data_IF_355370898901
#
_entry.id   IF_355370898901
#
_cell.length_a   1.000
_cell.length_b   1.000
_cell.length_c   1.000
_cell.angle_alpha   90.00
_cell.angle_beta   90.00
_cell.angle_gamma   90.00
#
_symmetry.space_group_name_H-M   'P 1'
#
loop_
_entity.id
_entity.type
_entity.pdbx_description
1 polymer ?
#
# COMPACT_ATOMS: atom_id res chain seq x y z
N UNK A 1 13.06 -9.96 13.65
CA UNK A 1 12.85 -11.13 13.03
C UNK A 1 11.64 -10.82 12.39
N UNK A 2 11.73 -11.11 10.70
CA UNK A 2 10.57 -10.57 9.41
C UNK A 2 9.36 -11.33 9.91
N UNK A 3 8.30 -10.81 9.31
CA UNK A 3 6.95 -11.71 8.86
C UNK A 3 6.65 -12.05 8.22
N UNK A 4 7.31 -12.13 6.76
CA UNK A 4 7.00 -12.30 5.43
C UNK A 4 8.25 -11.20 4.63
N UNK A 5 8.58 -12.20 3.54
CA UNK A 5 9.31 -11.41 2.35
C UNK A 5 8.07 -11.24 1.26
N UNK A 6 9.03 -10.42 0.82
CA UNK A 6 9.04 -9.51 -0.73
C UNK A 6 10.09 -10.25 -1.67
N UNK A 7 9.33 -10.95 -2.80
CA UNK A 7 10.54 -11.72 -3.47
C UNK A 7 10.54 -10.81 -5.13
N UNK A 8 11.42 -10.24 -5.76
CA UNK A 8 10.98 -10.15 -7.24
C UNK A 8 11.38 -10.72 -7.84
N UNK A 9 10.36 -11.58 -8.56
CA UNK A 9 10.73 -12.53 -9.78
C UNK A 9 11.22 -12.51 -10.73
N UNK A 10 11.12 -11.30 -11.77
CA UNK A 10 11.90 -10.57 -12.77
C UNK A 10 12.39 -8.79 -12.67
N UNK A 11 13.26 -9.05 -13.43
CA UNK A 11 13.59 -7.30 -13.21
C UNK A 11 12.67 -6.30 -13.66
N UNK A 12 12.11 -6.85 -14.58
CA UNK A 12 11.01 -6.02 -15.09
C UNK A 12 9.55 -6.55 -14.20
N UNK A 13 9.45 -6.31 -13.04
CA UNK A 13 8.77 -6.94 -12.13
C UNK A 13 6.76 -5.57 -12.07
N UNK A 14 6.09 -5.90 -12.15
CA UNK A 14 5.41 -4.76 -11.32
C UNK A 14 5.69 -3.72 -10.33
N UNK A 15 5.45 -2.71 -10.82
CA UNK A 15 5.62 -1.84 -9.40
C UNK A 15 4.15 -1.58 -8.85
N UNK A 16 3.96 -2.05 -7.19
CA UNK A 16 2.62 -2.53 -6.90
C UNK A 16 2.28 -1.36 -5.82
N UNK A 17 3.07 -0.27 -5.64
CA UNK A 17 2.82 0.90 -4.72
C UNK A 17 3.46 2.01 -5.36
N UNK A 18 3.93 3.30 -4.45
CA UNK A 18 4.58 4.31 -4.74
C UNK A 18 5.96 4.38 -6.15
N UNK A 19 6.83 3.61 -5.69
CA UNK A 19 7.84 3.72 -6.72
C UNK A 19 7.58 3.42 -8.19
N UNK A 20 8.45 3.58 -9.05
CA UNK A 20 8.16 3.08 -10.31
C UNK A 20 9.33 1.74 -10.45
N UNK A 21 9.25 1.10 -11.86
CA UNK A 21 10.31 0.26 -11.89
C UNK A 21 10.75 0.78 -13.44
N UNK A 22 11.48 0.99 -13.61
CA UNK A 22 12.26 1.97 -15.17
C UNK A 22 12.05 0.51 -16.34
N UNK A 23 12.25 -0.83 -15.88
CA UNK A 23 12.40 -1.80 -16.72
C UNK A 23 10.96 -2.67 -17.04
N UNK A 24 10.02 -2.04 -16.31
CA UNK A 24 8.90 -2.88 -16.82
C UNK A 24 8.41 -3.27 -18.26
N UNK A 25 8.53 -1.98 -18.61
CA UNK A 25 8.40 -1.67 -20.34
C UNK A 25 9.45 -2.05 -21.50
N UNK A 26 10.67 -2.40 -20.84
CA UNK A 26 11.56 -2.67 -21.52
C UNK A 26 11.44 -3.91 -22.25
N UNK A 27 11.64 -4.11 -23.94
CA UNK A 27 11.54 -5.58 -24.78
C UNK A 27 12.56 -6.09 -24.72
N UNK A 28 13.14 -6.14 -23.75
CA UNK A 28 14.34 -7.33 -23.52
C UNK A 28 13.74 -8.70 -23.34
N UNK A 29 14.47 -9.78 -23.56
CA UNK A 29 14.37 -10.70 -23.11
C UNK A 29 14.08 -11.05 -21.20
N UNK A 30 12.91 -11.76 -20.59
CA UNK A 30 12.94 -11.45 -19.23
C UNK A 30 14.07 -12.06 -18.40
N UNK A 31 14.51 -11.10 -17.38
CA UNK A 31 15.37 -11.27 -16.74
C UNK A 31 14.77 -11.92 -15.30
N UNK A 32 14.80 -13.33 -15.66
CA UNK A 32 13.88 -13.92 -13.75
C UNK A 32 15.34 -13.94 -12.77
N UNK A 33 14.69 -14.34 -11.61
CA UNK A 33 15.50 -14.46 -10.37
C UNK A 33 15.99 -16.20 -10.83
N UNK A 34 17.80 -15.93 -10.67
CA UNK A 34 17.81 -17.13 -10.87
C UNK A 34 17.09 -18.31 -9.89
N UNK A 35 16.53 -19.87 -10.45
CA UNK A 35 16.10 -20.56 -10.05
C UNK A 35 16.59 -21.22 -8.42
N UNK A 36 17.68 -21.84 -8.41
CA UNK A 36 18.37 -21.89 -7.85
C UNK A 36 18.23 -20.91 -6.02
N UNK A 37 18.85 -19.64 -6.75
CA UNK A 37 18.45 -18.85 -5.11
C UNK A 37 16.97 -18.49 -4.91
N UNK A 38 15.92 -18.87 -6.00
CA UNK A 38 14.53 -18.94 -5.57
C UNK A 38 14.26 -20.08 -4.47
N UNK A 39 14.84 -21.07 -4.88
CA UNK A 39 15.02 -22.78 -4.12
C UNK A 39 15.25 -22.39 -2.75
N UNK A 40 16.14 -21.46 -2.69
CA UNK A 40 16.86 -21.44 -1.45
C UNK A 40 15.94 -20.39 0.04
N UNK A 41 15.38 -19.15 -1.23
CA UNK A 41 14.41 -18.33 -0.48
C UNK A 41 13.30 -19.05 -0.19
N UNK A 42 12.31 -19.86 -0.94
CA UNK A 42 11.51 -20.50 -0.67
C UNK A 42 11.39 -21.14 -0.05
N UNK A 43 12.74 -22.41 0.63
CA UNK A 43 13.07 -23.47 1.59
C UNK A 43 13.12 -22.72 2.93
N UNK A 44 13.83 -21.74 3.11
CA UNK A 44 13.77 -20.64 4.39
C UNK A 44 12.93 -20.03 4.24
N UNK A 45 11.61 -19.47 3.90
CA UNK A 45 10.61 -18.99 3.83
C UNK A 45 9.38 -20.21 4.73
N UNK A 46 9.48 -21.00 4.01
CA UNK A 46 8.64 -22.47 4.24
C UNK A 46 9.42 -23.03 6.32
N UNK A 47 11.05 -23.20 5.83
CA UNK A 47 11.29 -23.71 7.25
C UNK A 47 11.42 -22.40 8.56
N UNK A 48 11.12 -21.26 8.54
CA UNK A 48 10.40 -20.30 8.87
C UNK A 48 9.41 -19.94 9.02
N UNK A 49 7.95 -20.32 8.48
CA UNK A 49 6.43 -20.18 8.53
C UNK A 49 6.44 -18.51 8.30
N UNK A 50 7.51 -18.29 7.56
CA UNK A 50 7.38 -16.61 6.61
C UNK A 50 6.11 -17.23 5.35
N UNK A 51 5.37 -16.10 5.21
CA UNK A 51 4.95 -15.56 4.12
C UNK A 51 5.61 -14.99 3.31
N UNK A 52 5.30 -15.06 1.89
CA UNK A 52 5.99 -14.99 0.38
C UNK A 52 5.19 -13.67 -0.03
N UNK A 53 5.13 -12.62 -0.71
CA UNK A 53 4.52 -11.62 -1.66
C UNK A 53 5.44 -11.83 -2.82
N UNK A 54 5.14 -12.69 -3.87
CA UNK A 54 5.86 -12.33 -4.97
C UNK A 54 5.59 -11.50 -6.39
N UNK A 55 6.46 -10.94 -6.76
CA UNK A 55 6.12 -9.77 -8.05
C UNK A 55 6.82 -9.94 -9.09
N UNK A 56 5.51 -10.40 -10.06
CA UNK A 56 5.89 -10.88 -11.41
C UNK A 56 5.73 -9.86 -12.16
N UNK A 57 6.62 -9.67 -13.49
CA UNK A 57 6.73 -9.36 -14.66
C UNK A 57 5.65 -9.93 -15.49
N UNK A 58 5.61 -9.52 -17.08
CA UNK A 58 4.78 -9.70 -18.01
C UNK A 58 4.62 -10.69 -18.21
N UNK A 59 5.71 -11.68 -18.13
CA UNK A 59 6.11 -12.84 -19.03
C UNK A 59 5.61 -14.06 -17.91
N UNK A 60 4.98 -15.45 -18.39
CA UNK A 60 4.37 -15.91 -17.79
C UNK A 60 5.86 -17.18 -17.02
N UNK A 61 5.95 -17.43 -16.16
CA UNK A 61 7.14 -18.29 -15.43
C UNK A 61 7.09 -19.67 -15.98
N UNK A 62 8.46 -20.13 -15.61
CA UNK A 62 8.68 -21.43 -16.03
C UNK A 62 8.00 -22.39 -15.10
N UNK A 63 7.59 -23.53 -15.44
CA UNK A 63 6.66 -24.24 -14.76
C UNK A 63 7.94 -25.02 -13.34
N UNK A 64 8.76 -24.76 -13.75
CA UNK A 64 9.34 -25.78 -12.41
C UNK A 64 9.85 -24.10 -11.15
N UNK A 65 9.58 -23.00 -11.83
CA UNK A 65 9.31 -21.72 -10.35
C UNK A 65 8.01 -21.89 -10.14
N UNK A 66 6.43 -21.67 -11.10
CA UNK A 66 5.22 -22.12 -9.93
C UNK A 66 5.36 -23.64 -8.90
N UNK A 67 5.92 -24.56 -9.41
CA UNK A 67 5.79 -25.68 -9.18
C UNK A 67 6.45 -25.44 -7.10
N UNK A 68 7.35 -24.71 -7.65
CA UNK A 68 8.53 -23.71 -6.12
C UNK A 68 7.37 -23.21 -5.66
N UNK A 69 7.19 -22.09 -6.08
CA UNK A 69 6.48 -21.30 -5.28
C UNK A 69 4.66 -21.55 -4.65
N UNK A 70 4.69 -22.59 -5.21
CA UNK A 70 2.81 -23.58 -4.72
C UNK A 70 3.79 -24.32 -3.24
N UNK A 71 4.63 -24.25 -2.86
CA UNK A 71 5.22 -25.07 -1.46
C UNK A 71 5.05 -23.84 -0.40
N UNK A 72 4.79 -22.72 -0.57
CA UNK A 72 5.11 -21.83 0.73
C UNK A 72 3.57 -20.68 0.11
N UNK A 73 3.27 -20.73 1.33
CA UNK A 73 2.26 -19.43 1.70
C UNK A 73 2.65 -18.38 1.01
N UNK A 74 1.38 -17.77 0.16
CA UNK A 74 2.36 -16.50 -0.64
C UNK A 74 1.15 -15.88 -1.43
N UNK A 75 1.57 -14.66 -2.36
CA UNK A 75 0.62 -13.76 -3.05
C UNK A 75 1.24 -13.65 -4.11
N UNK A 76 0.49 -13.60 -5.40
CA UNK A 76 1.12 -13.42 -6.52
C UNK A 76 0.36 -12.00 -6.82
N UNK A 77 1.38 -11.11 -6.95
CA UNK A 77 1.11 -9.63 -7.27
C UNK A 77 1.83 -9.38 -8.80
N UNK A 78 0.47 -9.70 -9.53
CA UNK A 78 0.70 -9.73 -11.27
C UNK A 78 -0.09 -8.30 -12.05
N UNK A 79 0.76 -8.32 -12.61
CA UNK A 79 -0.04 -7.47 -14.74
C UNK A 79 -1.33 -7.82 -14.68
N UNK A 80 -2.51 -7.29 -15.86
CA UNK A 80 -3.00 -7.40 -16.36
C UNK A 80 -2.70 -8.71 -17.54
N UNK A 81 -1.77 -8.24 -17.96
CA UNK A 81 -1.75 -9.50 -18.78
C UNK A 81 -1.70 -10.44 -18.56
N UNK A 82 -1.35 -10.88 -16.91
CA UNK A 82 -1.16 -12.65 -16.75
C UNK A 82 -2.53 -12.68 -15.70
N UNK A 83 -3.36 -11.92 -16.09
CA UNK A 83 -4.76 -12.31 -15.18
C UNK A 83 -5.89 -13.29 -15.39
N UNK A 84 -5.35 -13.89 -16.65
CA UNK A 84 -6.02 -15.05 -16.80
C UNK A 84 -4.85 -16.90 -16.55
N UNK A 85 -3.84 -16.02 -16.65
CA UNK A 85 -3.02 -17.32 -16.61
C UNK A 85 -2.97 -17.80 -14.57
N UNK A 86 -3.40 -16.10 -13.91
CA UNK A 86 -3.28 -16.55 -12.75
C UNK A 86 -4.64 -15.99 -11.67
N UNK A 87 -5.90 -16.63 -12.01
CA UNK A 87 -7.03 -15.89 -11.38
C UNK A 87 -6.96 -15.25 -10.14
N UNK A 88 -6.07 -15.54 -9.54
CA UNK A 88 -6.51 -15.18 -8.00
C UNK A 88 -5.45 -14.50 -7.31
N UNK A 89 -4.38 -13.93 -8.13
CA UNK A 89 -3.78 -13.15 -8.35
C UNK A 89 -4.08 -12.09 -8.11
N UNK A 90 -3.45 -11.09 -7.44
CA UNK A 90 -3.74 -9.48 -6.83
C UNK A 90 -3.20 -8.58 -7.95
N UNK A 91 -4.31 -7.97 -8.44
CA UNK A 91 -4.07 -7.54 -10.14
C UNK A 91 -3.41 -6.10 -10.23
N UNK A 92 -2.20 -5.76 -10.26
CA UNK A 92 -1.76 -4.39 -10.64
C UNK A 92 -2.28 -3.61 -11.65
N UNK A 93 -2.32 -2.60 -11.66
CA UNK A 93 -2.85 -1.75 -13.15
C UNK A 93 -2.12 -0.37 -13.07
N UNK A 94 -1.82 0.46 -14.21
CA UNK A 94 -1.59 1.72 -13.97
C UNK A 94 -2.78 2.16 -14.57
N UNK A 95 -3.09 3.26 -14.12
CA UNK A 95 -4.43 4.13 -14.76
C UNK A 95 -4.02 4.80 -16.39
N UNK A 96 -2.72 5.03 -16.74
CA UNK A 96 -2.60 5.07 -18.08
C UNK A 96 -2.76 4.36 -18.97
N UNK A 97 -3.07 2.81 -18.58
CA UNK A 97 -3.48 1.88 -19.04
C UNK A 97 -5.37 1.39 -19.28
N UNK A 98 -6.01 2.72 -19.16
CA UNK A 98 -7.25 2.70 -18.48
C UNK A 98 -7.93 1.84 -19.81
N UNK A 99 -7.83 2.02 -21.02
CA UNK A 99 -8.46 1.21 -22.18
C UNK A 99 -8.30 -0.22 -22.34
N UNK A 100 -7.85 -0.89 -21.29
CA UNK A 100 -7.55 -2.59 -20.95
C UNK A 100 -8.40 -2.48 -19.65
N UNK A 101 -8.78 -1.65 -18.73
CA UNK A 101 -9.48 -1.88 -17.54
C UNK A 101 -11.14 -3.07 -17.85
N UNK A 102 -12.02 -2.27 -19.36
CA UNK A 102 -12.76 -3.16 -19.85
C UNK A 102 -12.92 -4.67 -20.05
N UNK A 103 -11.57 -4.90 -20.41
CA UNK A 103 -11.57 -6.34 -20.02
C UNK A 103 -11.41 -7.41 -18.92
N UNK A 104 -10.99 -6.74 -17.59
CA UNK A 104 -11.64 -7.26 -16.41
C UNK A 104 -12.33 -7.92 -15.86
N UNK A 105 -12.77 -9.19 -16.09
CA UNK A 105 -13.94 -9.68 -15.47
C UNK A 105 -14.22 -9.70 -13.97
N UNK A 106 -15.75 -9.77 -14.38
CA UNK A 106 -16.64 -8.86 -12.87
C UNK A 106 -15.75 -10.52 -11.91
N UNK A 107 -15.62 -9.53 -10.72
CA UNK A 107 -15.18 -10.53 -9.48
C UNK A 107 -15.32 -9.82 -8.23
N UNK A 108 -16.80 -9.49 -7.54
CA UNK A 108 -16.35 -8.91 -6.38
C UNK A 108 -15.81 -9.07 -5.06
N UNK A 109 -14.96 -10.42 -5.56
CA UNK A 109 -14.02 -10.88 -3.86
C UNK A 109 -12.78 -10.34 -4.24
N UNK A 110 -12.25 -9.72 -5.41
CA UNK A 110 -10.64 -9.59 -5.57
C UNK A 110 -10.54 -8.47 -5.60
N UNK A 111 -8.76 -8.23 -5.00
CA UNK A 111 -8.27 -7.28 -4.42
C UNK A 111 -7.54 -6.65 -5.48
N UNK A 112 -7.61 -5.59 -5.91
CA UNK A 112 -6.74 -4.78 -6.91
C UNK A 112 -6.14 -4.09 -6.37
N UNK A 113 -4.42 -3.50 -6.91
CA UNK A 113 -4.12 -2.53 -6.84
C UNK A 113 -3.66 -1.44 -7.93
N UNK A 114 -4.00 0.03 -7.99
CA UNK A 114 -4.64 0.90 -8.91
C UNK A 114 -3.26 1.65 -8.65
N UNK A 115 -2.43 2.06 -9.70
CA UNK A 115 -1.18 3.01 -9.75
C UNK A 115 -1.90 4.30 -10.38
N UNK A 116 -1.74 5.67 -10.10
CA UNK A 116 -2.25 6.92 -10.57
C UNK A 116 -0.93 7.92 -10.61
N UNK A 117 -0.62 8.47 -11.79
CA UNK A 117 0.08 8.98 -11.61
C UNK A 117 0.05 10.36 -12.07
N UNK A 118 0.37 11.66 -12.32
CA UNK A 118 0.07 13.02 -12.36
C UNK A 118 -1.19 13.41 -13.11
N UNK A 119 -0.93 12.79 -14.28
CA UNK A 119 -1.30 12.89 -15.78
C UNK A 119 -2.83 11.91 -16.26
N UNK A 120 -2.81 11.26 -14.89
CA UNK A 120 -4.17 10.68 -14.80
C UNK A 120 -5.19 11.03 -13.56
N UNK A 121 -5.15 11.79 -12.98
CA UNK A 121 -5.65 12.49 -11.90
C UNK A 121 -6.65 12.51 -11.97
N UNK A 122 -6.68 13.91 -13.38
CA UNK A 122 -8.61 13.85 -14.00
C UNK A 122 -9.14 12.93 -13.94
N UNK A 123 -8.88 11.81 -14.38
CA UNK A 123 -10.04 10.45 -14.33
C UNK A 123 -10.39 9.50 -13.20
N UNK A 124 -9.52 10.33 -12.40
CA UNK A 124 -9.12 9.27 -11.49
C UNK A 124 -10.64 8.39 -11.02
N UNK A 125 -11.84 9.13 -10.58
CA UNK A 125 -13.16 8.99 -10.11
C UNK A 125 -13.49 8.69 -11.64
N UNK A 126 -13.51 8.50 -12.54
CA UNK A 126 -14.01 7.52 -13.42
C UNK A 126 -13.80 6.36 -13.85
N UNK A 127 -11.85 6.48 -13.62
CA UNK A 127 -11.51 4.99 -13.55
C UNK A 127 -11.59 4.06 -12.40
N UNK A 128 -12.05 4.35 -11.40
CA UNK A 128 -12.36 3.92 -10.26
C UNK A 128 -14.00 3.19 -10.62
N UNK A 129 -14.75 3.86 -11.29
CA UNK A 129 -16.20 3.71 -11.27
C UNK A 129 -15.69 2.34 -12.63
N UNK A 130 -15.54 2.60 -13.73
CA UNK A 130 -15.16 1.57 -14.81
C UNK A 130 -14.42 -0.16 -14.10
N UNK A 131 -14.03 0.39 -12.96
CA UNK A 131 -13.31 -0.64 -11.99
C UNK A 131 -14.48 -1.59 -11.39
N UNK A 132 -15.72 -0.85 -11.70
CA UNK A 132 -16.73 -1.36 -10.69
C UNK A 132 -17.33 -2.74 -10.60
N UNK A 133 -17.35 -3.00 -9.55
CA UNK A 133 -17.35 -4.77 -9.60
C UNK A 133 -16.79 -5.62 -10.10
N UNK A 134 -15.24 -5.22 -10.23
CA UNK A 134 -14.10 -5.86 -10.56
C UNK A 134 -13.50 -6.36 -9.23
N UNK A 135 -13.57 -5.92 -8.38
CA UNK A 135 -12.94 -5.77 -6.69
C UNK A 135 -13.80 -5.70 -5.68
N UNK A 136 -13.62 -6.25 -4.69
CA UNK A 136 -13.89 -6.14 -3.27
C UNK A 136 -12.58 -5.05 -3.12
N UNK A 137 -11.91 -4.90 -2.82
CA UNK A 137 -10.95 -3.74 -2.47
C UNK A 137 -10.19 -3.53 -3.50
N UNK A 138 -9.83 -2.65 -4.02
CA UNK A 138 -9.34 -1.13 -4.37
C UNK A 138 -8.01 -0.65 -3.12
N UNK A 139 -7.11 -1.07 -3.78
CA UNK A 139 -5.29 0.17 -2.81
C UNK A 139 -5.32 0.63 -4.23
N UNK A 140 -5.37 2.18 -3.86
CA UNK A 140 -4.76 2.86 -4.97
C UNK A 140 -3.64 3.55 -4.32
N UNK A 141 -2.77 3.74 -5.08
CA UNK A 141 -1.23 4.02 -5.24
C UNK A 141 -1.18 5.41 -5.77
N UNK A 142 -0.73 6.48 -5.21
CA UNK A 142 -0.07 7.94 -5.81
C UNK A 142 1.39 7.35 -6.22
N UNK A 143 1.32 7.93 -7.53
CA UNK A 143 2.96 7.61 -7.88
C UNK A 143 3.54 8.84 -8.75
N UNK A 144 4.75 9.17 -8.30
CA UNK A 144 5.49 10.31 -9.15
C UNK A 144 5.09 11.52 -8.03
N UNK A 145 5.03 11.58 -6.86
CA UNK A 145 4.05 12.62 -5.73
C UNK A 145 4.89 13.76 -5.72
N UNK A 146 6.41 13.29 -6.08
CA UNK A 146 7.41 14.50 -5.97
C UNK A 146 7.39 15.41 -7.08
N UNK A 147 6.53 15.40 -7.95
CA UNK A 147 6.18 16.32 -9.26
C UNK A 147 5.15 16.85 -9.02
N UNK A 148 4.24 16.73 -8.03
CA UNK A 148 3.00 17.28 -8.05
C UNK A 148 3.17 19.13 -7.20
N UNK A 149 2.38 19.77 -8.03
CA UNK A 149 1.78 20.61 -7.76
C UNK A 149 0.68 21.02 -6.82
N UNK A 150 0.44 22.43 -6.45
CA UNK A 150 -0.72 22.83 -5.82
C UNK A 150 -1.65 21.82 -6.30
N UNK A 151 -2.19 22.67 -7.76
CA UNK A 151 -2.93 22.65 -8.30
C UNK A 151 -3.25 20.64 -8.97
N UNK A 152 -2.34 19.76 -8.86
CA UNK A 152 -2.45 18.33 -8.51
C UNK A 152 -3.34 17.79 -7.30
N UNK A 153 -2.79 18.71 -6.17
CA UNK A 153 -3.40 18.53 -5.07
C UNK A 153 -4.72 18.92 -4.94
N UNK A 154 -4.88 20.03 -5.47
CA UNK A 154 -6.63 20.25 -5.35
C UNK A 154 -7.61 19.23 -6.18
N UNK A 155 -6.78 19.32 -7.81
CA UNK A 155 -7.42 18.10 -8.45
C UNK A 155 -7.87 16.91 -7.99
N UNK A 156 -6.81 16.05 -7.24
CA UNK A 156 -7.13 15.16 -6.56
C UNK A 156 -8.05 14.66 -5.23
N UNK A 157 -8.39 16.01 -4.54
CA UNK A 157 -8.96 16.76 -3.83
C UNK A 157 -10.12 16.41 -4.41
N UNK A 158 -10.55 17.02 -5.62
CA UNK A 158 -11.82 17.12 -5.99
C UNK A 158 -12.24 15.63 -6.05
N UNK A 159 -11.34 15.02 -6.94
CA UNK A 159 -11.45 13.63 -7.64
C UNK A 159 -11.78 12.27 -6.20
N UNK A 160 -11.04 12.58 -5.49
CA UNK A 160 -11.13 12.14 -4.07
C UNK A 160 -12.66 11.77 -3.19
N UNK A 161 -13.06 13.55 -3.55
CA UNK A 161 -14.45 13.53 -3.05
C UNK A 161 -15.64 13.38 -3.97
N UNK A 162 -15.19 12.72 -5.30
CA UNK A 162 -15.84 12.42 -6.23
C UNK A 162 -16.12 11.14 -6.05
N UNK A 163 -15.22 10.36 -5.82
CA UNK A 163 -15.40 9.09 -5.24
C UNK A 163 -15.89 8.60 -3.98
N UNK A 164 -15.62 9.20 -2.91
CA UNK A 164 -16.63 9.63 -1.73
C UNK A 164 -17.93 9.52 -2.08
N UNK A 165 -18.62 10.78 -2.92
CA UNK A 165 -19.54 10.69 -2.92
C UNK A 165 -20.39 9.35 -3.56
N UNK A 166 -19.80 8.69 -4.66
CA UNK A 166 -20.32 7.14 -5.22
C UNK A 166 -19.81 6.39 -4.37
N UNK A 167 -19.39 6.57 -4.15
CA UNK A 167 -19.15 5.20 -2.53
C UNK A 167 -19.92 5.57 -1.28
N UNK A 168 -20.51 6.33 -1.33
CA UNK A 168 -21.48 6.73 -0.01
C UNK A 168 -22.77 6.01 -0.66
N UNK A 169 -22.98 6.61 -1.83
CA UNK A 169 -24.25 5.84 -2.54
C UNK A 169 -24.37 4.32 -2.32
N UNK A 170 -23.46 3.72 -2.92
CA UNK A 170 -23.25 2.11 -2.80
C UNK A 170 -23.21 1.52 -1.68
N UNK A 171 -22.82 2.25 -0.26
CA UNK A 171 -23.32 1.91 0.65
C UNK A 171 -24.47 2.23 1.06
N UNK A 172 -25.57 2.80 0.72
CA UNK A 172 -26.94 3.33 1.09
C UNK A 172 -27.30 1.73 0.31
N UNK A 173 -27.14 1.42 -0.91
CA UNK A 173 -27.81 0.42 -1.51
C UNK A 173 -26.95 -1.26 -0.76
N UNK A 174 -26.52 -1.41 -0.06
CA UNK A 174 -25.41 -2.34 0.55
C UNK A 174 -24.41 -2.83 -0.43
N UNK A 175 -23.78 -1.78 -0.86
CA UNK A 175 -22.71 -2.45 -1.24
C UNK A 175 -21.75 -2.73 -0.20
N UNK A 176 -20.23 -3.65 -0.63
CA UNK A 176 -19.31 -3.87 0.67
C UNK A 176 -18.11 -3.84 -0.45
N UNK A 177 -17.92 -2.69 -0.83
CA UNK A 177 -16.58 -2.23 -1.52
C UNK A 177 -15.77 -1.42 -0.85
N UNK A 178 -14.33 -1.78 -0.39
CA UNK A 178 -13.52 -0.81 0.46
C UNK A 178 -12.65 -0.04 -0.96
N UNK A 179 -12.13 0.99 -0.21
CA UNK A 179 -11.80 1.69 -1.44
C UNK A 179 -10.39 2.42 -0.56
N UNK A 180 -9.09 1.80 0.01
CA UNK A 180 -7.93 1.98 0.75
C UNK A 180 -7.86 3.68 1.16
N UNK A 181 -7.87 4.81 0.83
CA UNK A 181 -8.07 5.98 0.50
C UNK A 181 -9.29 7.17 0.94
N UNK A 182 -10.57 6.04 1.08
CA UNK A 182 -11.23 6.76 1.71
C UNK A 182 -12.24 5.72 2.61
N UNK A 183 -11.87 4.19 3.17
CA UNK A 183 -12.34 3.66 3.79
C UNK A 183 -11.87 3.30 4.65
N UNK A 184 -10.17 2.87 4.88
CA UNK A 184 -8.83 2.67 5.86
C UNK A 184 -9.09 3.41 7.10
N UNK A 185 -9.49 5.04 6.84
CA UNK A 185 -9.00 5.82 7.95
C UNK A 185 -10.31 5.45 9.10
N UNK A 186 -11.63 4.95 8.22
CA UNK A 186 -12.97 5.00 9.09
C UNK A 186 -12.41 3.65 9.98
N UNK A 187 -11.94 3.00 9.70
CA UNK A 187 -12.03 1.50 9.79
C UNK A 187 -10.41 0.81 11.16
N UNK A 188 -9.59 1.70 10.99
CA UNK A 188 -8.45 1.59 11.65
C UNK A 188 -8.47 2.80 12.64
N UNK A 189 -8.09 1.71 14.13
CA UNK A 189 -7.81 2.81 14.92
C UNK A 189 -6.28 3.08 15.55
N UNK A 190 -5.52 2.42 14.66
CA UNK A 190 -3.94 2.85 14.44
C UNK A 190 -3.15 2.64 13.30
N UNK A 191 -2.05 3.47 13.12
CA UNK A 191 -1.18 3.45 12.24
C UNK A 191 -1.29 2.14 11.24
N UNK A 192 -1.34 1.87 10.13
CA UNK A 192 -1.15 0.71 9.28
C UNK A 192 -0.44 1.21 8.32
N UNK A 193 0.98 0.86 8.49
CA UNK A 193 1.92 1.51 7.71
C UNK A 193 2.59 0.34 6.66
N UNK A 194 3.54 0.49 5.91
CA UNK A 194 4.21 -0.93 5.02
C UNK A 194 5.25 -1.40 5.75
N UNK A 195 5.67 -0.69 6.74
CA UNK A 195 6.61 -1.61 7.95
C UNK A 195 7.77 -2.26 6.83
N UNK A 196 8.46 -1.62 5.74
CA UNK A 196 9.52 -1.99 4.98
C UNK A 196 10.50 -1.75 6.13
N UNK A 197 11.37 -2.83 6.09
CA UNK A 197 12.69 -3.23 6.86
C UNK A 197 12.13 -3.79 8.07
N UNK A 198 11.05 -3.69 8.61
CA UNK A 198 10.84 -3.81 9.99
C UNK A 198 10.21 -5.19 9.98
N UNK A 199 8.71 -5.55 8.99
CA UNK A 199 8.26 -6.54 9.55
C UNK A 199 8.34 -7.52 8.08
N UNK A 200 9.54 -6.70 7.08
CA UNK A 200 9.40 -7.69 5.59
C UNK A 200 10.99 -6.98 4.97
N UNK A 201 11.15 -7.78 4.13
CA UNK A 201 12.87 -7.46 3.80
C UNK A 201 11.95 -8.01 1.87
N UNK A 202 12.75 -7.25 1.15
CA UNK A 202 12.86 -7.01 -0.27
C UNK A 202 14.06 -7.84 -0.41
N UNK A 203 13.76 -9.21 -1.36
CA UNK A 203 14.91 -9.94 -1.93
C UNK A 203 14.95 -9.53 -3.78
N UNK A 204 15.34 -9.41 -4.71
CA UNK A 204 15.66 -9.29 -5.49
C UNK A 204 16.56 -9.95 -6.49
N UNK A 205 16.17 -9.95 -7.72
CA UNK A 205 17.01 -11.54 -8.84
C UNK A 205 18.82 -11.08 -9.03
N UNK A 206 19.25 -10.11 -8.36
CA UNK A 206 20.65 -9.95 -8.41
C UNK A 206 21.08 -10.69 -6.56
N UNK A 207 20.35 -11.21 -6.05
CA UNK A 207 20.35 -11.86 -5.35
C UNK A 207 20.46 -11.04 -3.86
N UNK A 208 20.12 -9.68 -3.96
CA UNK A 208 20.56 -8.68 -2.77
C UNK A 208 19.07 -8.24 -1.96
N UNK A 209 19.52 -8.06 -0.97
CA UNK A 209 18.13 -7.72 0.22
C UNK A 209 18.35 -5.84 0.34
N UNK A 210 17.21 -5.44 0.02
CA UNK A 210 16.42 -4.22 0.25
C UNK A 210 15.51 -3.86 1.14
N UNK A 211 15.24 -2.57 1.74
CA UNK A 211 14.15 -2.34 2.42
C UNK A 211 12.81 -2.48 2.12
N UNK A 212 12.65 -2.25 0.80
CA UNK A 212 11.67 -2.58 0.26
C UNK A 212 12.10 -2.55 -1.79
N UNK A 213 10.99 -2.78 -2.43
CA UNK A 213 11.33 -3.11 -3.81
C UNK A 213 11.68 -1.42 -4.50
N UNK A 214 10.95 -0.52 -3.82
CA UNK A 214 11.53 1.10 -4.41
C UNK A 214 12.76 1.44 -4.38
N UNK A 215 13.68 0.77 -3.50
CA UNK A 215 15.43 1.45 -3.42
C UNK A 215 15.98 0.32 -4.37
N UNK A 216 15.32 -1.12 -4.12
CA UNK A 216 16.02 -1.84 -5.19
C UNK A 216 15.75 -1.68 -6.83
N UNK A 217 14.91 -0.76 -6.95
CA UNK A 217 14.58 -0.12 -8.24
C UNK A 217 15.28 1.43 -8.65
N UNK A 218 15.40 1.83 -7.89
CA UNK A 218 15.49 3.58 -7.71
C UNK A 218 17.43 3.77 -7.86
N UNK A 219 17.67 2.90 -6.98
CA UNK A 219 19.14 2.88 -6.54
C UNK A 219 19.72 1.14 -6.66
N UNK A 220 20.04 0.13 -7.27
CA UNK A 220 20.66 -1.18 -7.50
C UNK A 220 21.54 -1.06 -5.99
N UNK A 221 22.67 0.12 -5.89
CA UNK A 221 23.70 0.38 -4.83
C UNK A 221 22.97 0.28 -3.64
N UNK A 222 21.89 0.79 -3.22
CA UNK A 222 21.00 1.08 -1.90
C UNK A 222 20.74 -0.96 -1.49
N UNK A 223 21.95 -1.57 -1.28
CA UNK A 223 21.28 -2.79 -0.79
C UNK A 223 21.45 -2.63 0.34
N UNK A 224 20.75 -3.45 1.30
CA UNK A 224 21.27 -3.64 3.11
C UNK A 224 22.01 -4.93 2.97
N UNK A 225 22.43 -5.47 1.98
CA UNK A 225 23.07 -7.02 2.31
C UNK A 225 22.95 -8.18 1.39
N UNK A 226 23.31 -9.10 0.97
CA UNK A 226 23.82 -10.43 0.25
C UNK A 226 22.44 -10.74 1.10
N UNK A 227 21.75 -11.70 0.25
CA UNK A 227 20.80 -12.30 0.51
C UNK A 227 21.37 -14.11 1.19
N UNK A 228 21.14 -14.37 2.58
CA UNK A 228 21.79 -15.77 2.67
C UNK A 228 20.84 -16.47 3.86
N UNK A 229 20.74 -17.67 3.68
CA UNK A 229 19.74 -18.54 4.56
C UNK A 229 20.38 -18.81 5.84
N UNK A 230 21.91 -18.37 5.92
CA UNK A 230 22.33 -18.76 7.69
C UNK A 230 22.70 -17.18 8.27
N UNK A 231 22.24 -16.57 7.93
CA UNK A 231 22.46 -15.08 8.23
C UNK A 231 21.38 -14.18 8.63
N UNK A 232 21.06 -13.40 9.51
CA UNK A 232 19.85 -12.46 9.68
C UNK A 232 20.56 -11.21 9.17
N UNK A 233 19.71 -10.40 7.75
CA UNK A 233 20.21 -9.34 7.71
C UNK A 233 20.08 -7.76 8.30
N UNK A 234 21.47 -7.48 8.25
CA UNK A 234 21.11 -6.23 9.87
C UNK A 234 20.97 -4.80 9.18
N UNK A 235 19.54 -4.47 9.06
CA UNK A 235 19.80 -3.25 8.66
C UNK A 235 20.12 -2.08 9.30
N UNK A 236 21.45 -1.26 8.68
CA UNK A 236 21.63 -0.19 9.70
C UNK A 236 20.79 0.94 10.00
N UNK A 237 21.20 0.97 11.43
CA UNK A 237 20.18 2.24 12.34
C UNK A 237 18.64 2.16 12.08
N UNK A 238 17.92 0.34 11.69
CA UNK A 238 16.92 0.17 11.52
C UNK A 238 16.10 0.68 12.51
N UNK A 239 16.48 1.02 13.68
CA UNK A 239 15.25 2.15 14.93
C UNK A 239 14.87 3.13 14.40
N UNK A 240 15.30 3.77 13.27
CA UNK A 240 14.47 4.97 12.65
C UNK A 240 13.52 4.55 11.22
N UNK A 241 13.02 3.29 11.05
CA UNK A 241 12.44 2.62 10.52
C UNK A 241 10.46 2.41 11.58
N UNK A 242 10.93 2.56 12.64
CA UNK A 242 9.84 2.69 13.37
C UNK A 242 9.20 3.64 13.89
N UNK A 243 7.87 3.65 14.08
CA UNK A 243 6.64 4.70 14.84
C UNK A 243 7.44 5.76 15.74
N UNK A 244 8.06 5.11 16.45
CA UNK A 244 8.74 5.81 18.08
C UNK A 244 9.43 6.41 17.18
N UNK A 245 10.58 6.49 16.36
CA UNK A 245 11.52 7.52 15.61
C UNK A 245 10.94 8.37 14.60
N UNK A 246 9.74 8.35 14.13
CA UNK A 246 9.14 8.96 13.40
C UNK A 246 8.16 10.25 14.05
N UNK A 247 8.67 11.35 14.98
CA UNK A 247 8.09 12.61 15.55
C UNK A 247 6.35 12.94 14.83
N UNK A 248 6.39 13.25 13.73
CA UNK A 248 4.73 13.52 13.22
C UNK A 248 4.02 12.42 13.13
N UNK A 249 4.64 11.42 12.26
CA UNK A 249 3.71 10.14 11.77
C UNK A 249 3.05 9.90 13.49
N UNK A 250 4.34 9.34 14.46
CA UNK A 250 4.12 9.51 15.79
C UNK A 250 2.93 9.78 16.80
N UNK A 251 2.59 10.88 15.99
CA UNK A 251 1.71 12.06 16.40
C UNK A 251 0.07 12.29 15.63
N UNK A 252 0.14 11.87 14.20
CA UNK A 252 -1.03 11.83 13.66
C UNK A 252 -2.15 10.42 13.28
N UNK A 253 -3.16 10.79 13.10
CA UNK A 253 -4.55 10.22 13.34
C UNK A 253 -4.88 9.66 11.73
N UNK A 254 -3.35 9.75 10.66
CA UNK A 254 -3.76 9.30 9.59
C UNK A 254 -3.75 8.22 9.26
N UNK A 255 -4.11 6.80 10.07
CA UNK A 255 -4.12 6.06 10.16
C UNK A 255 -4.08 4.97 8.86
N UNK A 256 -4.72 5.11 7.79
CA UNK A 256 -4.66 4.72 6.57
C UNK A 256 -3.19 5.14 5.40
N UNK A 257 -2.47 6.00 6.11
CA UNK A 257 -1.05 6.45 5.65
C UNK A 257 -0.23 5.55 5.36
N UNK A 258 0.67 5.07 5.02
CA UNK A 258 1.21 4.09 4.59
C UNK A 258 3.01 4.49 4.97
N UNK A 259 3.10 5.82 5.67
CA UNK A 259 4.20 6.06 5.83
C UNK A 259 5.33 5.79 4.99
N UNK A 260 5.51 6.11 3.44
CA UNK A 260 6.45 5.25 2.76
C UNK A 260 7.89 6.12 3.06
N UNK A 261 8.52 4.75 3.94
CA UNK A 261 9.96 5.35 3.96
C UNK A 261 11.23 5.34 2.39
N UNK A 262 10.77 4.86 1.59
CA UNK A 262 11.21 5.09 0.26
C UNK A 262 11.01 6.42 0.12
N UNK A 263 9.92 6.79 -0.16
CA UNK A 263 9.76 8.01 -0.78
C UNK A 263 10.29 9.23 0.61
N UNK A 264 10.39 9.17 1.79
CA UNK A 264 11.32 9.70 2.82
C UNK A 264 12.22 9.94 2.35
N UNK A 265 13.35 8.81 1.91
CA UNK A 265 14.66 8.72 1.74
C UNK A 265 14.86 9.84 0.38
N UNK A 266 14.03 9.60 -0.59
CA UNK A 266 14.03 10.06 -2.13
C UNK A 266 13.82 11.98 -1.84
N UNK A 267 12.54 12.52 -1.07
CA UNK A 267 12.24 13.57 -1.05
C UNK A 267 13.19 14.39 0.10
N UNK A 268 13.31 13.80 1.04
CA UNK A 268 13.47 14.28 2.08
C UNK A 268 15.18 14.04 2.76
N UNK A 269 16.12 13.05 2.24
CA UNK A 269 16.96 12.50 2.45
C UNK A 269 16.82 11.70 4.09
N UNK A 270 16.00 11.48 4.68
CA UNK A 270 15.72 11.50 6.42
C UNK A 270 14.25 10.10 6.29
N UNK A 271 15.12 9.10 5.89
CA UNK A 271 14.13 7.75 5.97
C UNK A 271 12.59 7.63 7.39
N UNK A 272 12.92 8.71 8.34
CA UNK A 272 11.94 8.81 9.22
C UNK A 272 11.05 9.97 9.24
N UNK A 273 11.30 11.10 8.41
CA UNK A 273 11.01 11.83 8.11
C UNK A 273 10.33 11.81 6.54
N UNK A 274 8.30 12.16 6.75
CA UNK A 274 7.82 12.79 5.61
C UNK A 274 8.24 13.61 4.99
N UNK A 275 8.01 13.40 3.23
CA UNK A 275 7.69 14.64 2.51
C UNK A 275 6.37 15.59 3.23
N UNK A 276 5.93 17.09 2.55
CA UNK A 276 4.98 17.80 2.92
C UNK A 276 3.74 17.14 1.80
N UNK A 277 4.22 16.64 0.84
CA UNK A 277 3.32 16.03 -0.75
C UNK A 277 2.90 14.93 -0.22
N UNK A 278 3.85 13.73 0.62
CA UNK A 278 2.80 12.80 1.47
C UNK A 278 1.69 12.94 2.85
N UNK A 279 2.18 14.37 3.46
CA UNK A 279 1.69 14.08 3.95
C UNK A 279 -0.01 15.20 3.73
N UNK A 280 0.36 16.24 3.19
CA UNK A 280 -1.10 16.81 2.52
C UNK A 280 -2.12 15.82 1.70
N UNK A 281 -0.99 15.15 0.90
CA UNK A 281 -2.43 14.12 -0.02
C UNK A 281 -3.15 13.12 1.39
N UNK A 282 -2.37 12.55 2.26
CA UNK A 282 -2.95 11.56 3.29
C UNK A 282 -4.13 12.43 3.95
N UNK A 283 -3.62 13.81 4.24
CA UNK A 283 -4.43 14.16 4.92
C UNK A 283 -5.23 14.53 4.04
N UNK A 284 -6.17 15.24 2.82
CA UNK A 284 -6.54 15.29 1.83
C UNK A 284 -7.37 13.98 1.89
N UNK A 285 -6.96 12.90 2.10
CA UNK A 285 -7.33 11.40 2.41
C UNK A 285 -8.76 10.73 3.29
N UNK A 286 -7.55 11.66 4.54
CA UNK A 286 -8.65 11.56 6.17
C UNK A 286 -9.49 12.58 5.90
N UNK A 287 -9.45 13.37 4.93
CA UNK A 287 -10.63 14.83 5.25
C UNK A 287 -11.45 14.39 4.73
N UNK A 288 -11.47 13.84 3.35
CA UNK A 288 -12.55 13.12 2.41
C UNK A 288 -13.38 11.63 3.58
N UNK A 289 -12.62 11.18 4.21
CA UNK A 289 -12.90 9.94 5.07
C UNK A 289 -13.91 11.00 6.08
N UNK A 290 -13.49 11.75 6.69
CA UNK A 290 -14.21 12.10 7.93
C UNK A 290 -15.77 12.76 7.57
N UNK A 291 -15.45 13.28 6.24
CA UNK A 291 -16.69 13.66 5.62
C UNK A 291 -17.57 12.73 4.94
N UNK A 292 -17.26 11.54 4.71
CA UNK A 292 -17.82 10.48 4.08
C UNK A 292 -18.72 9.62 5.24
N UNK A 293 -18.03 9.68 6.67
CA UNK A 293 -18.57 8.54 7.81
C UNK A 293 -18.99 9.61 8.30
N UNK A 294 -19.59 11.29 8.66
CA UNK A 294 -20.53 12.20 8.82
C UNK A 294 -21.97 12.26 7.81
N UNK A 295 -21.53 11.52 6.95
CA UNK A 295 -22.58 11.38 5.63
C UNK A 295 -23.47 10.04 6.15
N UNK A 296 -22.69 9.03 6.88
CA UNK A 296 -23.02 7.57 6.53
C UNK A 296 -23.39 7.41 7.70
N UNK A 297 -23.16 8.30 9.15
CA UNK A 297 -23.74 7.81 10.25
C UNK A 297 -25.22 6.88 10.43
N UNK A 298 -26.15 7.18 9.43
CA UNK A 298 -27.15 6.96 9.79
C UNK A 298 -27.34 5.25 8.87
N UNK A 299 -26.28 4.64 8.77
CA UNK A 299 -26.45 3.37 8.65
C UNK A 299 -25.50 2.31 8.92
N UNK A 300 -25.92 1.19 9.23
CA UNK A 300 -25.17 0.44 10.17
C UNK A 300 -23.77 -0.02 9.29
N UNK A 301 -22.34 -0.73 9.46
CA UNK A 301 -22.19 -0.13 10.98
C UNK A 301 -21.11 1.21 11.38
N UNK A 302 -21.64 1.92 9.96
CA UNK A 302 -20.88 3.74 10.34
C UNK A 302 -21.65 4.01 11.30
N UNK A 303 -22.65 4.23 11.81
CA UNK A 303 -23.02 5.06 13.27
C UNK A 303 -22.46 4.40 14.24
N UNK A 304 -21.61 3.25 14.52
CA UNK A 304 -20.64 2.54 15.70
C UNK A 304 -19.42 3.17 15.77
N UNK A 305 -18.83 3.54 14.67
CA UNK A 305 -17.13 4.06 14.19
C UNK A 305 -17.11 5.32 14.97
N UNK A 306 -15.87 5.54 15.60
CA UNK A 306 -15.45 6.58 16.39
C UNK A 306 -15.83 7.74 15.17
N UNK A 307 -15.89 8.86 15.88
CA UNK A 307 -15.95 10.04 14.86
C UNK A 307 -14.30 10.34 14.74
N UNK A 308 -13.78 10.90 13.83
CA UNK A 308 -12.64 11.46 13.14
C UNK A 308 -12.98 12.67 12.93
N UNK A 309 -11.90 14.02 14.10
CA UNK A 309 -12.03 14.87 14.74
C UNK A 309 -11.68 15.70 12.93
N UNK A 310 -12.14 17.06 13.52
CA UNK A 310 -11.83 18.06 12.04
C UNK A 310 -9.96 18.98 12.69
N UNK A 311 -9.73 18.96 11.66
CA UNK A 311 -7.98 19.33 11.75
C UNK A 311 -7.93 20.76 11.16
N UNK A 312 -7.10 21.44 11.93
CA UNK A 312 -7.03 22.99 11.99
C UNK A 312 -5.75 23.19 10.98
N UNK A 313 -5.10 22.31 10.61
CA UNK A 313 -4.16 22.15 9.55
C UNK A 313 -4.37 21.52 8.32
N UNK A 314 -3.24 21.61 7.76
CA UNK A 314 -3.61 20.94 6.21
C UNK A 314 -2.42 20.34 6.51
N UNK A 315 -0.90 20.51 6.47
CA UNK A 315 0.36 20.03 7.00
C UNK A 315 0.88 19.70 8.20
N UNK A 316 0.97 18.47 9.07
CA UNK A 316 1.37 18.48 9.69
C UNK A 316 2.66 19.21 10.77
N UNK A 317 3.24 19.72 9.50
CA UNK A 317 5.15 20.29 9.50
C UNK A 317 4.45 21.78 9.98
N UNK A 318 3.55 22.36 10.15
CA UNK A 318 2.95 23.74 9.88
C UNK A 318 2.54 23.64 11.96
N UNK A 319 1.97 22.98 12.05
CA UNK A 319 2.33 22.35 13.66
C UNK A 319 3.37 22.31 14.64
N UNK A 320 4.02 21.53 13.63
CA UNK A 320 5.48 21.30 14.24
C UNK A 320 6.58 22.63 14.23
N UNK A 321 6.85 23.29 13.48
CA UNK A 321 7.33 23.88 13.10
C UNK A 321 6.29 25.31 14.39
N UNK A 322 5.75 25.38 14.94
CA UNK A 322 5.63 26.81 15.82
C UNK A 322 6.59 26.54 17.33
N UNK A 323 6.78 27.89 17.57
CA UNK A 323 7.81 28.06 19.13
C UNK A 323 7.09 27.06 20.41
N UNK A 324 7.46 26.59 21.19
CA UNK A 324 7.04 25.84 22.21
C UNK A 324 6.38 26.27 23.33
N UNK A 325 5.77 27.42 23.25
CA UNK A 325 4.73 28.09 24.07
C UNK A 325 3.28 28.17 23.50
N UNK A 326 2.86 27.64 22.00
CA UNK A 326 1.74 28.09 21.87
C UNK A 326 1.28 26.97 20.52
N UNK A 327 1.53 25.34 20.72
CA UNK A 327 1.28 24.34 20.02
C UNK A 327 0.00 23.83 20.27
N UNK A 328 -1.14 23.79 18.92
CA UNK A 328 -2.16 22.98 19.55
C UNK A 328 -1.51 21.46 19.65
N UNK A 329 -1.60 20.70 20.54
CA UNK A 329 -0.90 19.27 20.44
C UNK A 329 -1.07 18.67 18.81
N UNK A 330 -0.34 17.78 18.34
CA UNK A 330 -0.82 16.79 17.53
C UNK A 330 -1.60 15.79 18.08
N UNK A 331 -2.82 16.01 18.12
CA UNK A 331 -3.74 14.93 19.09
C UNK A 331 -4.17 13.44 18.29
N UNK A 332 -3.34 12.75 18.74
CA UNK A 332 -3.23 11.33 18.85
C UNK A 332 -3.38 11.01 20.07
N UNK A 333 -5.07 10.14 20.64
CA UNK A 333 -5.08 10.05 21.77
C UNK A 333 -3.76 8.27 21.86
N UNK A 334 -2.85 8.60 22.49
CA UNK A 334 -2.11 7.51 22.81
C UNK A 334 -2.88 6.23 22.96
N UNK A 335 -2.65 5.53 21.98
CA UNK A 335 -3.07 3.56 22.11
C UNK A 335 -2.31 3.31 22.94
N UNK A 336 -2.44 3.31 24.29
CA UNK A 336 -2.18 2.40 25.22
C UNK A 336 -1.58 0.71 24.55
N UNK A 337 -0.86 0.39 25.04
CA UNK A 337 -0.33 -0.96 24.30
C UNK A 337 -1.60 -2.13 24.25
N UNK A 338 -2.07 -2.63 22.90
CA UNK A 338 -3.05 -3.23 22.75
C UNK A 338 -3.10 -4.05 21.65
N UNK A 339 -2.57 -5.52 22.04
CA UNK A 339 -2.08 -6.48 21.20
C UNK A 339 -2.63 -6.56 19.55
N UNK A 340 -1.41 -6.18 19.06
CA UNK A 340 -1.60 -6.59 17.36
C UNK A 340 -2.08 -7.51 16.83
N UNK A 341 -1.95 -8.25 17.55
CA UNK A 341 -2.68 -9.62 16.89
C UNK A 341 -4.02 -9.77 16.80
N UNK A 342 -4.76 -8.87 17.62
CA UNK A 342 -6.25 -8.55 17.58
C UNK A 342 -6.37 -8.20 16.66
N UNK A 343 -6.60 -7.05 16.01
CA UNK A 343 -6.64 -6.63 15.19
C UNK A 343 -6.93 -6.87 13.55
N UNK A 344 -6.02 -7.52 12.96
CA UNK A 344 -6.34 -8.21 11.56
C UNK A 344 -7.41 -9.34 11.76
N UNK A 345 -7.63 -9.91 13.27
CA UNK A 345 -8.66 -10.59 13.54
C UNK A 345 -10.14 -10.02 13.94
N UNK A 346 -10.03 -8.58 14.00
CA UNK A 346 -11.18 -7.56 14.13
C UNK A 346 -11.41 -7.42 12.69
N UNK A 347 -10.60 -6.87 12.03
CA UNK A 347 -11.08 -6.62 10.63
C UNK A 347 -11.54 -8.24 9.60
N UNK A 348 -11.16 -8.99 9.87
CA UNK A 348 -11.73 -10.49 9.54
C UNK A 348 -12.36 -10.78 9.83
N UNK A 349 -12.81 -10.58 11.59
CA UNK A 349 -14.06 -10.85 12.31
C UNK A 349 -15.64 -9.87 12.20
N UNK A 350 -14.87 -8.78 11.81
CA UNK A 350 -16.14 -7.84 11.45
C UNK A 350 -16.32 -8.44 10.07
N UNK A 351 -15.83 -8.40 9.12
CA UNK A 351 -16.10 -9.17 7.77
C UNK A 351 -16.95 -10.72 7.86
N UNK A 352 -16.98 -11.24 9.14
CA UNK A 352 -17.81 -12.35 9.63
C UNK A 352 -19.19 -12.09 10.33
N UNK A 353 -18.86 -11.53 11.51
CA UNK A 353 -20.00 -10.60 11.79
C UNK A 353 -20.92 -9.60 11.36
N UNK A 354 -20.73 -8.66 10.08
CA UNK A 354 -21.44 -8.30 9.25
C UNK A 354 -21.77 -9.07 8.72
N UNK A 355 -21.36 -10.25 7.88
CA UNK A 355 -21.83 -11.27 6.77
C UNK A 355 -23.11 -12.04 7.84
N UNK A 356 -23.16 -12.43 8.84
CA UNK A 356 -24.54 -12.92 9.53
C UNK A 356 -25.55 -12.23 10.34
N UNK A 357 -25.71 -10.74 9.77
CA UNK A 357 -26.71 -10.07 10.21
C UNK A 357 -27.53 -9.62 8.67
N UNK A 358 -26.75 -9.83 7.88
CA UNK A 358 -27.61 -9.73 6.58
C UNK A 358 -28.22 -11.29 5.99
#
# INVERSE_FOLDING_TARGET
MYKYLLVILEKGAVSFCHYSNPYYHSQGQPSFMPLDLLEKIVRYARDKELFVNFLYGKHRLPTKYEALIDTVDHVKMIPLSLQESYPDGVLVLDAGERDAFGSIGKNASRNIILRVEQFDLRQLASDVDLLRGTFKRLNLHLVGIERFTEKDIELYETQVKAMGEKLQQAYKMGGEIEINILTDRMLLQQMNNCDAGVKHLTIAPNGQCYICPGFYHDDEAATVGVWNEDQEILIDNQRLLSLQCAPICSQCDAFHCKRCVYLNQLMTLEINVPSKEQCVLAHTEREASRQMLKRLRNIKPFDMLPAIRSLSYRDPFEVVAQPIGNSDPLLADRAEDLDVDDYLTQIYEMQKKILQKL
#
